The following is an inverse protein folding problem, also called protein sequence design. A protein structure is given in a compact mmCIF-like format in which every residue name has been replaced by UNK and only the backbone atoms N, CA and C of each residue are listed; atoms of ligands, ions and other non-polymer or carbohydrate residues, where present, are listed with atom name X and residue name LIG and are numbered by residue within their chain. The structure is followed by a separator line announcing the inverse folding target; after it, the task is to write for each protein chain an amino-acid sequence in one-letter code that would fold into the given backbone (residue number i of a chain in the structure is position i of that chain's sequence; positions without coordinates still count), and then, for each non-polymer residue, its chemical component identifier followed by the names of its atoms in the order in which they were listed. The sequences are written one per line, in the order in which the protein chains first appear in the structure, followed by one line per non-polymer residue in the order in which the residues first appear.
data_IF_104759746874
#
_entry.id   IF_104759746874
#
_cell.length_a   1.000
_cell.length_b   1.000
_cell.length_c   1.000
_cell.angle_alpha   90.00
_cell.angle_beta   90.00
_cell.angle_gamma   90.00
#
_symmetry.space_group_name_H-M   'P 1'
#
loop_
_entity.id
_entity.type
_entity.pdbx_description
1 polymer ?
#
# COMPACT_ATOMS: atom_id res chain seq x y z
N UNK A 1 -34.96 -84.14 13.99
CA UNK A 1 -34.19 -82.58 14.81
C UNK A 1 -32.94 -83.44 16.04
N UNK A 2 -32.44 -83.46 15.37
CA UNK A 2 -31.13 -84.32 15.52
C UNK A 2 -29.69 -84.06 15.37
N UNK A 3 -28.43 -83.89 15.31
CA UNK A 3 -27.83 -83.50 15.82
C UNK A 3 -27.14 -82.33 15.61
N UNK A 4 -26.14 -81.54 16.41
CA UNK A 4 -25.05 -81.93 17.63
C UNK A 4 -23.62 -82.03 17.09
N UNK A 5 -22.59 -81.87 17.51
CA UNK A 5 -21.25 -82.35 17.36
C UNK A 5 -20.67 -82.05 15.95
N UNK A 6 -19.67 -81.26 15.59
CA UNK A 6 -18.23 -81.12 16.46
C UNK A 6 -17.32 -82.32 14.82
N UNK A 7 -16.73 -81.76 14.45
CA UNK A 7 -14.74 -81.45 14.11
C UNK A 7 -14.82 -83.29 13.39
N UNK A 8 -14.07 -83.57 12.48
CA UNK A 8 -13.18 -82.73 12.05
C UNK A 8 -13.03 -82.95 10.23
N UNK A 9 -12.18 -83.02 8.95
CA UNK A 9 -11.06 -82.12 8.93
C UNK A 9 -10.64 -81.71 7.47
N UNK A 10 -10.02 -81.40 7.31
CA UNK A 10 -8.52 -81.39 5.99
C UNK A 10 -8.65 -80.65 4.46
N UNK A 11 -8.42 -80.26 4.12
CA UNK A 11 -7.59 -80.07 2.51
C UNK A 11 -9.01 -79.22 1.65
N UNK A 12 -8.70 -78.26 1.37
CA UNK A 12 -8.52 -77.70 0.36
C UNK A 12 -8.07 -76.16 0.51
N UNK A 13 -7.49 -75.79 -0.95
CA UNK A 13 -7.11 -73.82 -1.52
C UNK A 13 -8.47 -73.27 -1.83
N UNK A 14 -8.33 -72.29 -0.90
CA UNK A 14 -9.14 -70.79 -1.27
C UNK A 14 -8.34 -69.73 -1.34
N UNK A 15 -8.30 -68.93 -2.22
CA UNK A 15 -7.20 -67.33 -2.21
C UNK A 15 -8.06 -65.94 -1.14
N UNK A 16 -6.97 -65.82 -0.28
CA UNK A 16 -7.20 -64.70 0.56
C UNK A 16 -8.19 -63.54 -0.58
N UNK A 17 -9.11 -62.97 0.22
CA UNK A 17 -10.21 -61.90 -0.12
C UNK A 17 -8.95 -60.75 0.65
N UNK A 18 -8.66 -59.27 0.05
CA UNK A 18 -8.19 -58.75 0.69
C UNK A 18 -9.34 -57.30 1.16
N UNK A 19 -8.88 -57.20 1.98
CA UNK A 19 -9.80 -56.00 2.47
C UNK A 19 -8.66 -54.96 3.23
N UNK A 20 -8.79 -54.08 2.58
CA UNK A 20 -7.83 -52.59 2.55
C UNK A 20 -8.40 -52.05 3.59
N UNK A 21 -8.37 -51.73 4.75
CA UNK A 21 -8.46 -50.53 5.64
C UNK A 21 -7.80 -49.52 5.21
N UNK A 22 -8.49 -48.65 4.31
CA UNK A 22 -7.52 -47.34 4.17
C UNK A 22 -7.72 -46.48 5.43
N UNK A 23 -6.99 -46.48 6.12
CA UNK A 23 -6.48 -45.12 6.99
C UNK A 23 -5.93 -43.93 6.66
N UNK A 24 -7.27 -42.83 6.59
CA UNK A 24 -7.03 -41.83 6.27
C UNK A 24 -6.10 -41.23 7.08
N UNK A 25 -4.74 -41.45 7.03
CA UNK A 25 -3.41 -40.18 7.91
C UNK A 25 -4.18 -38.57 7.61
N UNK A 26 -5.11 -38.28 8.41
CA UNK A 26 -4.85 -36.58 7.93
C UNK A 26 -4.13 -35.90 8.96
N UNK A 27 -2.83 -35.82 7.73
CA UNK A 27 -1.78 -34.93 8.27
C UNK A 27 -2.30 -33.49 8.57
N UNK A 28 -2.93 -33.22 9.80
CA UNK A 28 -3.01 -31.88 10.09
C UNK A 28 -1.42 -31.35 10.25
N UNK A 29 -1.18 -30.62 9.02
CA UNK A 29 -0.30 -29.89 9.20
C UNK A 29 -0.65 -28.53 10.57
N UNK A 30 -0.53 -28.72 11.64
CA UNK A 30 -0.04 -27.19 12.40
C UNK A 30 0.82 -26.24 11.76
N UNK A 31 0.07 -25.26 11.46
CA UNK A 31 0.56 -24.50 10.98
C UNK A 31 1.08 -23.25 12.35
N UNK A 32 1.90 -23.45 12.71
CA UNK A 32 2.82 -22.54 13.60
C UNK A 32 2.12 -20.98 13.69
N UNK A 33 0.95 -20.76 14.04
CA UNK A 33 0.91 -19.28 14.06
C UNK A 33 1.68 -18.53 14.99
N UNK A 34 2.84 -17.30 14.72
CA UNK A 34 3.47 -16.74 15.34
C UNK A 34 3.06 -15.76 15.73
N UNK A 35 3.09 -14.96 17.22
CA UNK A 35 2.65 -13.54 17.23
C UNK A 35 3.60 -12.41 17.00
N UNK A 36 3.05 -11.70 16.00
CA UNK A 36 3.98 -10.77 15.06
C UNK A 36 4.42 -9.53 16.15
N UNK A 37 5.76 -9.04 15.74
CA UNK A 37 6.03 -8.26 16.02
C UNK A 37 7.03 -7.09 15.39
N UNK A 38 6.89 -5.68 15.71
CA UNK A 38 7.85 -5.14 15.31
C UNK A 38 9.32 -5.16 16.23
N UNK A 39 10.66 -4.75 15.03
CA UNK A 39 11.90 -4.90 16.06
C UNK A 39 12.99 -3.65 16.53
N UNK A 40 12.30 -2.83 15.93
CA UNK A 40 12.63 -1.38 16.47
C UNK A 40 12.80 -1.17 17.99
N UNK A 41 14.45 -1.10 18.36
CA UNK A 41 14.27 -0.71 19.62
C UNK A 41 13.36 0.55 20.25
N UNK A 42 12.83 0.06 21.88
CA UNK A 42 12.30 0.86 22.40
C UNK A 42 13.35 2.30 22.60
N UNK A 43 12.64 3.79 22.67
CA UNK A 43 13.10 4.52 23.25
C UNK A 43 13.37 4.92 24.46
N UNK A 44 14.30 5.37 25.35
CA UNK A 44 14.27 5.50 26.97
C UNK A 44 13.15 6.86 27.20
N UNK A 45 12.80 6.79 28.21
CA UNK A 45 12.11 7.88 28.78
C UNK A 45 12.38 8.93 28.71
N UNK A 46 14.30 9.18 29.20
CA UNK A 46 14.68 10.10 29.02
C UNK A 46 14.36 11.29 27.55
N UNK A 47 14.65 9.78 26.40
CA UNK A 47 14.66 10.67 25.18
C UNK A 47 13.51 10.49 24.45
N UNK A 48 12.18 9.89 24.96
CA UNK A 48 10.76 10.20 24.90
C UNK A 48 10.57 11.69 25.31
N UNK A 49 11.01 11.82 26.55
CA UNK A 49 10.75 13.05 26.90
C UNK A 49 11.80 14.86 26.40
N UNK A 50 12.64 13.98 26.04
CA UNK A 50 13.65 14.83 25.34
C UNK A 50 13.23 15.50 23.88
N UNK A 51 12.31 14.39 23.04
CA UNK A 51 11.99 14.45 21.63
C UNK A 51 10.41 15.14 21.69
N UNK A 52 9.67 14.71 23.19
CA UNK A 52 8.70 15.82 23.12
C UNK A 52 8.94 17.07 23.82
N UNK A 53 10.04 17.64 24.49
CA UNK A 53 10.41 18.60 24.54
C UNK A 53 10.56 19.38 23.28
N UNK A 54 11.50 19.01 22.46
CA UNK A 54 12.05 19.77 21.26
C UNK A 54 10.56 19.77 20.54
N UNK A 55 9.61 18.77 20.12
CA UNK A 55 8.49 19.04 19.39
C UNK A 55 7.64 20.51 20.33
N UNK A 56 7.31 20.35 21.22
CA UNK A 56 6.54 21.68 22.08
C UNK A 56 7.44 22.79 21.99
N UNK A 57 9.06 23.03 21.93
CA UNK A 57 9.63 24.25 21.75
C UNK A 57 9.84 24.39 20.22
N UNK A 58 8.86 23.47 19.52
CA UNK A 58 9.36 23.89 17.91
C UNK A 58 7.80 24.76 17.44
N UNK A 59 6.84 23.69 18.34
CA UNK A 59 5.36 24.44 17.95
C UNK A 59 5.39 25.72 18.59
N UNK A 60 5.55 26.22 19.74
CA UNK A 60 5.34 27.31 20.59
C UNK A 60 6.67 28.60 20.28
N UNK A 61 7.62 28.16 19.39
CA UNK A 61 8.43 29.13 18.32
C UNK A 61 7.47 29.18 16.85
N UNK A 62 7.08 28.12 16.35
CA UNK A 62 6.68 28.61 14.70
C UNK A 62 4.85 28.60 15.25
N UNK A 63 3.94 28.40 15.99
CA UNK A 63 3.24 28.11 16.30
C UNK A 63 2.06 27.07 15.29
N UNK A 64 1.03 26.37 15.75
CA UNK A 64 0.41 25.38 14.74
C UNK A 64 -0.21 25.90 13.66
N UNK A 65 -0.65 27.32 13.64
CA UNK A 65 -1.13 28.07 12.41
C UNK A 65 0.07 28.23 11.67
N UNK A 66 1.25 28.23 11.76
CA UNK A 66 2.53 28.51 11.59
C UNK A 66 3.15 27.07 10.64
N UNK A 67 2.38 25.86 11.04
CA UNK A 67 2.96 25.15 10.17
C UNK A 67 3.31 25.29 8.48
N UNK A 68 4.43 24.81 8.05
CA UNK A 68 4.60 24.93 6.48
C UNK A 68 4.07 23.47 5.84
N UNK A 69 2.64 24.05 5.07
CA UNK A 69 1.82 23.20 4.39
C UNK A 69 1.70 22.83 3.48
N UNK A 70 3.14 23.30 2.79
CA UNK A 70 3.52 22.49 1.83
C UNK A 70 4.21 21.19 1.38
N UNK A 71 3.71 20.49 1.03
CA UNK A 71 3.58 18.83 0.41
C UNK A 71 5.52 18.28 0.64
N UNK A 72 5.41 17.47 1.85
CA UNK A 72 6.64 17.06 2.22
C UNK A 72 6.83 15.67 1.05
N UNK A 73 7.83 15.47 -0.25
CA UNK A 73 8.24 14.35 -0.78
C UNK A 73 9.36 13.61 -0.48
N UNK A 74 8.62 12.29 -0.16
CA UNK A 74 9.66 10.85 0.24
C UNK A 74 10.20 9.61 -0.85
N UNK A 75 11.08 10.45 -1.63
CA UNK A 75 11.75 9.07 -2.77
C UNK A 75 11.97 8.15 -1.72
N UNK A 76 11.53 6.79 -2.62
CA UNK A 76 11.80 5.71 -2.18
C UNK A 76 12.85 4.75 -2.45
N UNK A 77 13.79 4.42 -2.10
CA UNK A 77 15.35 3.55 -2.57
C UNK A 77 14.98 2.27 -1.90
N UNK A 78 14.18 1.45 -2.90
CA UNK A 78 14.16 -0.12 -2.31
C UNK A 78 15.24 -1.06 -2.93
N UNK A 79 15.53 -1.68 -1.78
CA UNK A 79 16.72 -2.65 -1.53
C UNK A 79 16.11 -4.00 -1.88
N UNK A 80 15.66 -4.67 -3.06
CA UNK A 80 14.93 -6.15 -2.62
C UNK A 80 16.16 -7.07 -2.96
N UNK A 81 16.67 -7.53 -1.25
CA UNK A 81 17.05 -8.94 -1.34
C UNK A 81 17.05 -10.09 -1.29
N UNK A 82 17.50 -11.18 -2.17
CA UNK A 82 16.76 -12.17 -2.21
C UNK A 82 17.71 -13.43 -2.36
N UNK A 83 17.58 -14.64 -2.25
CA UNK A 83 18.29 -15.98 -2.04
C UNK A 83 19.00 -16.31 -3.46
N UNK A 84 19.47 -17.17 -3.48
CA UNK A 84 19.98 -17.93 -4.92
C UNK A 84 18.37 -19.13 -5.14
N UNK A 85 17.78 -19.19 -4.44
CA UNK A 85 16.35 -20.01 -4.91
C UNK A 85 15.35 -19.02 -5.65
N UNK A 86 15.50 -17.72 -5.31
CA UNK A 86 14.77 -16.69 -5.98
C UNK A 86 13.53 -16.57 -4.79
N UNK A 87 13.23 -17.01 -3.82
CA UNK A 87 13.00 -16.11 -2.03
C UNK A 87 13.08 -14.94 -2.70
N UNK A 88 12.32 -14.07 -2.23
CA UNK A 88 12.28 -12.65 -1.43
C UNK A 88 12.49 -11.60 -2.89
N UNK A 89 12.64 -12.58 -4.08
CA UNK A 89 12.44 -11.13 -5.03
C UNK A 89 11.20 -11.21 -5.94
N UNK A 90 10.51 -9.62 -4.80
CA UNK A 90 9.33 -9.27 -5.58
C UNK A 90 9.20 -8.65 -6.50
N UNK A 91 8.09 -8.75 -7.44
CA UNK A 91 8.19 -7.98 -8.63
C UNK A 91 7.99 -6.86 -8.00
N UNK A 92 8.47 -5.94 -9.08
CA UNK A 92 8.03 -3.84 -9.20
C UNK A 92 6.52 -3.68 -8.73
N UNK A 93 5.72 -4.14 -9.46
CA UNK A 93 4.25 -4.02 -9.18
C UNK A 93 4.20 -4.49 -7.55
N UNK A 94 4.68 -4.85 -7.02
CA UNK A 94 3.80 -5.35 -5.85
C UNK A 94 5.10 -4.08 -4.84
N UNK A 95 6.06 -3.63 -5.18
CA UNK A 95 6.61 -2.58 -4.65
C UNK A 95 5.91 -1.74 -4.73
N UNK A 96 5.38 -0.94 -6.21
CA UNK A 96 4.36 -0.16 -6.47
C UNK A 96 3.28 -0.27 -5.40
N UNK A 97 2.42 -1.01 -5.05
CA UNK A 97 1.44 -1.15 -3.93
C UNK A 97 1.62 -1.12 -3.00
N UNK A 98 2.93 -1.88 -2.23
CA UNK A 98 3.35 -1.01 -1.18
C UNK A 98 3.45 0.69 -0.82
N UNK A 99 4.04 1.42 -1.89
CA UNK A 99 4.63 2.60 -1.79
C UNK A 99 3.00 3.12 -1.87
N UNK A 100 1.76 2.98 -3.08
CA UNK A 100 0.83 3.38 -2.84
C UNK A 100 0.18 3.16 -1.52
N UNK A 101 0.31 1.70 -0.60
CA UNK A 101 -0.15 1.69 0.29
C UNK A 101 0.81 2.29 1.60
N UNK A 102 1.87 3.46 1.44
CA UNK A 102 2.27 4.65 2.32
C UNK A 102 1.08 6.06 1.93
N UNK A 103 1.41 6.06 0.39
CA UNK A 103 0.35 7.24 0.32
C UNK A 103 -0.76 7.18 0.95
N UNK A 104 -1.57 6.02 1.15
CA UNK A 104 -2.74 5.77 1.69
C UNK A 104 -2.95 5.98 2.60
N UNK A 105 -1.47 5.82 3.37
CA UNK A 105 -1.77 5.92 4.92
C UNK A 105 -1.55 7.55 5.59
N UNK A 106 -0.55 8.27 5.05
CA UNK A 106 0.29 8.96 5.09
C UNK A 106 -0.65 10.71 3.75
N UNK A 107 -0.72 10.21 3.10
CA UNK A 107 -1.40 12.15 2.16
C UNK A 107 -2.26 12.48 2.75
N UNK A 108 -3.43 12.34 3.25
CA UNK A 108 -4.25 12.58 4.24
C UNK A 108 -3.84 13.64 5.28
N UNK A 109 -3.11 13.23 6.17
CA UNK A 109 -3.06 13.22 7.81
C UNK A 109 -1.80 13.97 7.59
N UNK A 110 -1.06 13.77 7.21
CA UNK A 110 0.73 14.49 7.24
C UNK A 110 1.25 15.09 5.98
N UNK A 111 0.34 14.90 5.00
CA UNK A 111 0.55 15.80 3.27
C UNK A 111 2.11 15.22 3.16
N UNK A 112 2.62 14.02 3.24
CA UNK A 112 3.52 13.63 3.09
C UNK A 112 3.40 12.29 1.83
N UNK A 113 4.01 12.69 0.70
CA UNK A 113 3.68 11.56 -0.71
C UNK A 113 5.09 11.10 -0.82
N UNK A 114 4.98 9.87 -1.53
CA UNK A 114 6.30 8.58 -1.33
C UNK A 114 6.19 8.37 -2.94
N UNK A 115 7.08 8.82 -3.49
CA UNK A 115 7.56 8.03 -4.53
C UNK A 115 8.34 6.87 -4.90
N UNK A 116 8.36 5.71 -5.57
CA UNK A 116 9.03 4.69 -5.80
C UNK A 116 10.03 4.76 -6.75
N UNK A 117 11.19 5.55 -6.71
CA UNK A 117 11.93 5.95 -7.94
C UNK A 117 13.54 5.43 -7.83
N UNK A 118 13.78 4.41 -6.84
CA UNK A 118 14.86 3.34 -7.59
C UNK A 118 14.85 2.07 -6.77
N UNK A 119 14.42 0.98 -7.57
CA UNK A 119 14.65 -0.10 -7.20
C UNK A 119 16.02 -0.86 -7.52
N UNK A 120 16.97 -1.33 -5.99
CA UNK A 120 17.53 -2.44 -6.19
C UNK A 120 17.55 -3.50 -6.10
N UNK A 121 18.21 -4.75 -6.59
CA UNK A 121 17.77 -6.22 -6.26
C UNK A 121 19.54 -7.30 -6.71
N UNK A 122 19.35 -7.59 -5.49
CA UNK A 122 20.72 -8.36 -4.72
C UNK A 122 20.72 -9.24 -4.81
N UNK A 123 20.81 -10.50 -5.02
CA UNK A 123 21.08 -12.14 -4.69
C UNK A 123 21.95 -12.24 -3.38
N UNK A 124 21.49 -12.58 -2.70
CA UNK A 124 22.56 -13.17 -0.92
C UNK A 124 21.83 -13.44 -0.22
N UNK A 125 22.00 -14.79 -0.44
CA UNK A 125 21.42 -15.79 0.71
C UNK A 125 22.09 -15.53 2.39
N UNK A 126 23.02 -14.72 2.34
CA UNK A 126 23.85 -14.20 3.96
C UNK A 126 23.45 -12.93 4.26
N UNK A 127 22.53 -11.89 2.89
CA UNK A 127 21.95 -11.09 3.68
C UNK A 127 20.27 -11.60 3.32
N UNK A 128 19.86 -12.39 3.46
CA UNK A 128 18.12 -12.27 3.08
C UNK A 128 17.88 -13.29 4.27
N UNK A 129 18.69 -14.56 5.02
CA UNK A 129 17.48 -14.87 6.43
C UNK A 129 18.52 -14.11 7.60
N UNK A 130 17.69 -13.62 8.42
CA UNK A 130 17.86 -12.91 9.33
C UNK A 130 17.48 -13.61 10.42
N UNK A 131 17.66 -13.11 11.60
CA UNK A 131 17.55 -13.65 12.93
C UNK A 131 15.97 -12.84 13.09
N UNK A 132 15.29 -12.62 14.50
CA UNK A 132 14.61 -12.45 14.84
C UNK A 132 14.72 -11.98 16.44
N UNK A 133 15.91 -12.24 16.53
CA UNK A 133 16.24 -10.99 18.22
C UNK A 133 16.89 -10.27 17.41
N UNK A 134 17.01 -9.12 18.68
CA UNK A 134 18.10 -7.79 19.00
C UNK A 134 19.42 -8.23 18.47
N UNK A 135 19.72 -9.33 18.59
CA UNK A 135 21.10 -9.22 17.21
C UNK A 135 21.44 -9.52 15.92
N UNK A 136 19.74 -9.09 14.98
CA UNK A 136 19.63 -8.45 13.92
C UNK A 136 19.77 -6.74 13.78
N UNK A 137 19.46 -6.20 15.07
CA UNK A 137 19.16 -4.77 14.69
C UNK A 137 21.03 -4.28 15.08
N UNK A 138 21.58 -3.38 14.19
CA UNK A 138 23.01 -2.81 14.57
C UNK A 138 24.34 -4.40 14.01
N UNK A 139 23.58 -5.24 13.57
CA UNK A 139 24.53 -6.55 13.17
C UNK A 139 25.54 -6.19 12.32
N UNK A 140 26.73 -7.46 11.84
CA UNK A 140 27.40 -6.91 11.28
C UNK A 140 27.10 -7.52 9.48
N UNK A 141 26.02 -8.45 9.78
CA UNK A 141 25.06 -8.74 8.81
C UNK A 141 24.44 -7.43 7.91
N UNK A 142 23.58 -6.85 8.96
CA UNK A 142 22.70 -5.46 7.92
C UNK A 142 23.67 -3.91 8.03
N UNK A 143 24.78 -4.20 8.78
CA UNK A 143 26.03 -3.37 8.49
C UNK A 143 26.14 -3.43 7.27
N UNK A 144 26.85 -4.52 6.71
CA UNK A 144 27.52 -4.87 5.30
C UNK A 144 26.27 -4.86 4.54
N UNK A 145 25.53 -4.97 4.77
CA UNK A 145 23.99 -4.66 3.44
C UNK A 145 23.60 -3.49 3.47
N UNK A 146 23.68 -2.41 4.44
CA UNK A 146 23.22 -0.91 4.37
C UNK A 146 24.31 -0.42 4.16
N UNK A 147 25.85 -0.27 4.59
CA UNK A 147 27.12 0.18 3.80
C UNK A 147 27.51 -0.39 2.41
N UNK A 148 26.78 -1.30 1.57
CA UNK A 148 26.68 -1.76 0.13
C UNK A 148 26.39 -1.36 -0.66
N UNK A 149 24.79 -0.94 -0.07
CA UNK A 149 23.53 -0.44 -0.73
C UNK A 149 22.81 0.68 -0.73
N UNK A 150 23.30 1.52 0.90
CA UNK A 150 22.45 2.24 0.81
C UNK A 150 22.66 3.53 -0.14
N UNK A 151 21.74 3.99 -0.70
CA UNK A 151 21.22 5.45 -1.73
C UNK A 151 20.73 6.72 -0.58
N UNK A 152 22.20 8.11 -0.90
CA UNK A 152 21.69 8.87 0.18
C UNK A 152 20.61 9.28 0.66
N UNK A 153 21.04 8.78 1.83
CA UNK A 153 19.87 8.66 3.27
C UNK A 153 19.28 9.96 3.46
N UNK A 154 20.36 11.45 2.98
CA UNK A 154 19.19 12.79 3.46
C UNK A 154 18.09 12.73 2.64
N UNK A 155 18.16 12.21 1.24
CA UNK A 155 17.03 12.11 0.44
C UNK A 155 16.12 11.31 0.03
N UNK A 156 16.23 10.03 0.57
CA UNK A 156 15.85 9.05 0.32
C UNK A 156 15.37 8.36 1.17
N UNK A 157 14.41 7.82 1.38
CA UNK A 157 13.70 6.55 2.84
C UNK A 157 14.16 5.29 1.89
N UNK A 158 15.21 4.71 2.36
CA UNK A 158 16.21 3.59 2.07
C UNK A 158 15.22 2.48 2.96
N UNK A 159 14.44 1.21 2.00
CA UNK A 159 13.59 -0.36 2.44
C UNK A 159 14.50 -1.32 2.28
N UNK A 160 14.96 -1.85 2.66
CA UNK A 160 15.66 -3.26 2.91
C UNK A 160 14.36 -4.44 3.03
N UNK A 161 13.95 -4.99 2.21
CA UNK A 161 13.38 -6.68 1.90
C UNK A 161 13.88 -7.83 2.35
N UNK A 162 13.93 -8.61 3.19
CA UNK A 162 14.38 -9.13 3.58
C UNK A 162 13.84 -10.29 4.59
N UNK A 163 14.26 -11.57 5.09
CA UNK A 163 13.71 -12.59 5.50
C UNK A 163 13.77 -12.72 7.14
N UNK A 164 13.25 -12.50 8.23
CA UNK A 164 13.52 -12.51 9.39
C UNK A 164 12.98 -14.17 10.21
N UNK A 165 13.88 -14.71 11.07
CA UNK A 165 13.67 -16.33 10.99
C UNK A 165 13.24 -16.15 12.53
N UNK A 166 11.51 -16.50 12.48
CA UNK A 166 10.69 -17.00 13.55
C UNK A 166 11.51 -17.57 14.46
N UNK A 167 11.10 -16.74 16.13
CA UNK A 167 11.92 -18.06 17.35
C UNK A 167 11.06 -17.50 18.56
N UNK A 168 11.23 -18.68 19.00
CA UNK A 168 10.49 -18.31 20.63
C UNK A 168 8.91 -18.47 20.58
N UNK A 169 8.28 -18.56 19.52
CA UNK A 169 6.90 -18.39 19.15
C UNK A 169 6.51 -17.02 18.39
N UNK A 170 7.33 -16.55 18.38
CA UNK A 170 7.24 -14.17 17.65
C UNK A 170 8.02 -14.56 16.29
N UNK A 171 7.18 -13.56 15.59
CA UNK A 171 8.36 -13.37 14.00
C UNK A 171 8.37 -11.92 13.85
N UNK A 172 9.62 -11.37 13.70
CA UNK A 172 9.75 -9.57 14.01
C UNK A 172 9.32 -9.61 12.06
N UNK A 173 8.26 -8.22 12.19
CA UNK A 173 7.98 -8.16 10.61
C UNK A 173 8.79 -6.80 10.25
N UNK A 174 9.44 -6.28 10.95
CA UNK A 174 10.36 -5.13 10.37
C UNK A 174 10.91 -4.67 11.74
N UNK A 175 11.79 -3.40 11.36
CA UNK A 175 12.60 -2.60 12.23
C UNK A 175 12.86 -1.42 11.54
N UNK A 176 13.04 -0.45 11.95
CA UNK A 176 13.60 0.82 11.59
C UNK A 176 14.67 1.12 13.42
N UNK A 177 15.24 2.68 12.48
CA UNK A 177 16.02 3.48 13.70
C UNK A 177 15.74 4.89 13.89
N UNK A 178 15.45 5.33 15.12
CA UNK A 178 14.58 6.84 15.42
C UNK A 178 15.70 7.92 15.03
N UNK A 179 15.14 8.86 14.13
CA UNK A 179 15.90 10.02 13.65
C UNK A 179 17.16 10.85 14.42
N UNK A 180 16.68 10.71 15.75
CA UNK A 180 17.41 11.42 16.77
C UNK A 180 18.90 10.63 17.08
N UNK A 181 18.95 9.33 16.82
CA UNK A 181 20.10 8.31 17.12
C UNK A 181 21.17 8.17 16.60
N UNK A 182 21.14 8.97 14.82
CA UNK A 182 21.67 8.85 13.69
C UNK A 182 21.81 10.55 13.00
N UNK A 183 22.99 10.50 12.90
CA UNK A 183 22.90 11.73 12.10
C UNK A 183 21.97 11.39 10.06
N UNK A 184 21.28 12.26 9.66
CA UNK A 184 20.63 12.27 8.89
C UNK A 184 21.53 11.39 7.63
N UNK A 185 22.45 11.56 6.93
CA UNK A 185 23.39 11.15 6.18
C UNK A 185 24.05 9.69 6.93
N UNK A 186 23.38 8.82 7.39
CA UNK A 186 23.56 7.80 8.15
C UNK A 186 23.29 6.38 6.86
N UNK A 187 23.60 5.59 6.80
CA UNK A 187 22.95 4.11 5.89
C UNK A 187 22.17 3.52 6.98
N UNK A 188 21.69 3.82 8.50
CA UNK A 188 20.84 3.57 9.53
C UNK A 188 19.92 4.46 9.08
N UNK A 189 19.46 5.39 8.64
CA UNK A 189 18.40 6.14 7.93
C UNK A 189 17.45 4.70 7.04
N UNK A 190 16.38 4.98 7.46
CA UNK A 190 15.36 3.74 6.87
C UNK A 190 15.14 2.48 7.64
N UNK A 191 14.01 1.59 6.68
CA UNK A 191 13.43 0.45 7.33
C UNK A 191 13.92 -1.02 6.79
N UNK A 192 14.40 -2.14 7.87
CA UNK A 192 14.13 -3.11 7.26
C UNK A 192 12.96 -4.31 7.58
N UNK A 193 12.22 -4.62 6.65
CA UNK A 193 11.30 -5.27 6.13
C UNK A 193 10.83 -6.61 6.00
N UNK A 194 10.59 -7.81 6.52
CA UNK A 194 9.93 -9.00 6.03
C UNK A 194 9.29 -8.64 4.62
N UNK A 195 9.90 -9.72 3.72
CA UNK A 195 9.35 -9.68 2.52
C UNK A 195 7.91 -10.01 2.04
N UNK A 196 7.19 -11.05 3.07
CA UNK A 196 5.96 -10.98 2.91
C UNK A 196 4.89 -9.85 3.24
N UNK A 197 5.52 -9.11 4.45
CA UNK A 197 4.47 -8.29 4.76
C UNK A 197 5.02 -6.99 4.55
N UNK A 198 5.46 -6.14 3.44
CA UNK A 198 5.27 -5.08 2.53
C UNK A 198 4.45 -4.44 2.84
N UNK A 199 3.07 -5.28 2.32
CA UNK A 199 1.73 -4.32 2.09
C UNK A 199 0.98 -4.92 3.65
N UNK A 200 0.04 -3.48 3.82
CA UNK A 200 -0.86 -3.55 5.10
C UNK A 200 -0.59 -2.77 5.76
N UNK A 201 -0.58 -3.12 7.20
CA UNK A 201 0.06 -2.13 8.21
C UNK A 201 1.19 -1.74 8.77
N UNK A 202 2.36 -3.13 8.29
CA UNK A 202 3.81 -2.78 8.88
C UNK A 202 4.87 -1.54 8.37
N UNK A 203 4.55 -1.90 7.00
CA UNK A 203 5.20 -0.41 6.16
C UNK A 203 5.27 0.62 6.96
N UNK A 204 3.56 1.08 6.78
CA UNK A 204 3.35 2.61 7.72
C UNK A 204 3.88 2.81 9.06
N UNK A 205 3.65 1.28 10.03
CA UNK A 205 4.36 1.30 11.09
C UNK A 205 5.75 1.55 11.20
N UNK A 206 6.46 1.19 10.04
CA UNK A 206 7.72 1.29 10.42
C UNK A 206 8.62 2.55 9.82
N UNK A 207 7.38 3.11 8.65
CA UNK A 207 7.92 4.12 8.05
C UNK A 207 7.50 5.41 9.41
N UNK A 208 6.12 5.07 10.26
CA UNK A 208 6.16 6.14 11.47
C UNK A 208 7.27 5.84 12.15
N UNK A 209 7.92 5.24 12.67
CA UNK A 209 9.33 5.34 13.29
C UNK A 209 10.63 5.82 12.39
N UNK A 210 10.42 6.00 11.04
CA UNK A 210 11.33 6.62 10.16
C UNK A 210 11.21 8.15 10.31
N UNK A 211 9.53 8.67 10.81
CA UNK A 211 9.31 9.75 10.77
C UNK A 211 9.03 10.40 12.71
N UNK A 212 10.04 9.14 13.63
CA UNK A 212 10.01 9.83 15.00
C UNK A 212 8.40 9.58 15.60
N UNK A 213 7.50 8.72 15.04
CA UNK A 213 6.62 7.99 15.85
C UNK A 213 7.16 7.16 16.74
N UNK A 214 6.33 7.10 18.05
CA UNK A 214 6.44 5.84 19.24
C UNK A 214 5.82 5.03 19.07
N UNK A 215 5.43 3.86 19.42
CA UNK A 215 4.62 2.73 19.86
C UNK A 215 3.72 3.23 20.75
N UNK A 216 2.09 3.58 20.49
CA UNK A 216 0.72 3.82 21.39
C UNK A 216 1.00 3.33 22.54
N UNK A 217 1.47 1.93 23.09
CA UNK A 217 1.72 1.67 24.44
C UNK A 217 2.90 1.83 25.32
N UNK A 218 3.79 2.55 24.74
CA UNK A 218 4.98 3.23 25.16
C UNK A 218 5.19 3.74 26.83
N UNK A 219 5.52 2.99 27.75
CA UNK A 219 5.28 3.49 29.17
C UNK A 219 3.67 3.35 29.45
N UNK A 220 2.87 3.02 28.82
CA UNK A 220 1.26 2.69 29.35
C UNK A 220 0.81 3.87 29.92
N UNK A 221 -0.04 3.45 30.77
CA UNK A 221 -1.28 4.24 31.43
C UNK A 221 -0.59 4.99 32.99
N UNK A 222 1.29 5.81 32.56
CA UNK A 222 1.66 5.99 33.76
C UNK A 222 3.15 6.58 33.24
N UNK A 223 3.59 6.72 32.18
CA UNK A 223 4.51 7.32 31.37
C UNK A 223 3.77 8.54 30.81
N UNK A 224 4.70 9.19 29.73
CA UNK A 224 4.70 10.28 28.87
C UNK A 224 3.75 9.46 27.58
N UNK A 225 3.37 8.29 27.53
CA UNK A 225 2.95 7.59 26.14
C UNK A 225 4.11 7.46 25.09
N UNK A 226 3.52 7.79 23.90
CA UNK A 226 4.23 7.64 22.66
C UNK A 226 4.62 9.28 22.65
N UNK A 227 4.49 10.08 23.40
CA UNK A 227 4.61 11.56 23.71
C UNK A 227 3.48 12.35 22.47
N UNK A 228 2.37 12.11 21.99
CA UNK A 228 1.54 12.77 21.45
C UNK A 228 0.47 12.61 22.26
N UNK A 229 -0.47 13.83 21.87
CA UNK A 229 -0.92 14.63 23.03
C UNK A 229 -3.11 13.88 22.91
N UNK A 230 -3.02 13.43 21.11
CA UNK A 230 -4.40 13.03 21.00
C UNK A 230 -4.41 11.48 20.77
N UNK A 231 -3.33 10.71 21.05
CA UNK A 231 -3.28 9.59 21.06
C UNK A 231 -3.68 8.89 22.68
N UNK A 232 -4.90 8.11 22.85
CA UNK A 232 -4.88 7.66 24.15
C UNK A 232 -3.91 6.82 24.72
N UNK A 233 -3.58 6.79 25.76
CA UNK A 233 -2.84 5.78 26.10
C UNK A 233 -3.00 4.40 26.54
N UNK A 234 -2.27 3.63 26.18
CA UNK A 234 -2.84 2.15 26.46
C UNK A 234 -1.80 1.35 27.10
N UNK A 235 -2.15 -0.07 27.94
CA UNK A 235 -1.58 -0.66 28.26
C UNK A 235 -0.82 -1.92 26.87
N UNK A 236 0.53 -2.36 27.44
CA UNK A 236 1.41 -3.37 26.54
C UNK A 236 0.61 -4.38 26.61
N UNK A 237 0.46 -5.08 27.71
CA UNK A 237 -0.13 -5.85 28.12
C UNK A 237 -2.08 -6.17 26.90
N UNK A 238 -2.33 -4.95 26.13
CA UNK A 238 -3.40 -4.58 25.30
C UNK A 238 -3.57 -4.87 23.85
N UNK A 239 -1.80 -4.83 23.08
CA UNK A 239 -1.83 -4.52 21.92
C UNK A 239 -2.16 -5.28 20.71
N UNK A 240 -2.74 -6.37 20.83
CA UNK A 240 -3.25 -7.49 19.51
C UNK A 240 -5.15 -7.73 19.58
N UNK A 241 -5.51 -6.44 20.12
CA UNK A 241 -6.95 -6.15 19.94
C UNK A 241 -7.53 -5.42 18.56
N UNK A 242 -8.48 -5.68 18.22
CA UNK A 242 -9.97 -5.14 17.67
C UNK A 242 -10.55 -4.46 18.03
N UNK A 243 -10.72 -4.64 19.34
CA UNK A 243 -11.97 -4.19 20.08
C UNK A 243 -12.16 -2.62 20.41
N UNK A 244 -12.85 -1.82 19.49
CA UNK A 244 -12.86 -0.25 19.72
C UNK A 244 -13.67 -0.05 21.13
N UNK A 245 -13.95 -1.22 21.26
CA UNK A 245 -14.59 -0.62 22.71
C UNK A 245 -13.65 -1.41 24.14
N UNK A 246 -12.20 -1.31 23.74
CA UNK A 246 -11.53 -1.67 24.57
C UNK A 246 -10.66 -0.06 25.41
N UNK A 247 -10.42 -0.41 26.64
CA UNK A 247 -9.77 0.11 27.45
C UNK A 247 -9.35 -0.17 28.53
N UNK A 248 -7.78 -0.11 28.52
CA UNK A 248 -6.90 -0.60 29.54
C UNK A 248 -6.48 0.59 30.52
N UNK A 249 -6.98 1.69 30.51
CA UNK A 249 -6.21 3.05 31.18
C UNK A 249 -7.37 3.70 31.30
N UNK A 250 -8.44 3.11 31.96
CA UNK A 250 -10.30 3.64 32.67
C UNK A 250 -9.59 4.97 33.59
N UNK A 251 -8.60 5.77 33.41
CA UNK A 251 -8.17 6.67 34.15
C UNK A 251 -7.70 7.75 33.65
N UNK A 252 -7.68 7.91 32.51
CA UNK A 252 -7.21 8.67 31.63
C UNK A 252 -8.07 8.44 30.10
N UNK A 253 -8.21 9.86 29.66
CA UNK A 253 -9.02 10.32 28.86
C UNK A 253 -9.03 9.36 27.18
N UNK A 254 -10.02 8.14 27.24
CA UNK A 254 -10.22 7.48 25.77
C UNK A 254 -10.83 6.52 25.94
N UNK A 255 -10.31 5.62 24.71
CA UNK A 255 -10.22 4.34 24.57
C UNK A 255 -8.78 3.93 23.89
N UNK A 256 -8.36 2.67 23.96
CA UNK A 256 -7.16 2.08 23.53
C UNK A 256 -7.37 2.40 21.82
N UNK A 257 -6.14 2.96 21.56
CA UNK A 257 -5.86 3.26 20.06
C UNK A 257 -5.63 2.23 19.01
N UNK A 258 -6.99 0.91 19.35
CA UNK A 258 -6.40 -0.30 18.44
C UNK A 258 -6.68 0.07 16.87
N UNK A 259 -6.74 1.06 16.36
CA UNK A 259 -6.59 0.89 14.91
C UNK A 259 -5.56 1.53 14.40
N UNK A 260 -4.97 2.22 14.92
CA UNK A 260 -3.55 3.37 14.92
C UNK A 260 -2.47 2.76 14.36
N UNK A 261 -1.79 2.86 13.08
CA UNK A 261 -0.62 2.17 12.76
C UNK A 261 0.37 1.60 14.04
N UNK A 262 0.71 2.84 14.36
CA UNK A 262 1.22 2.40 15.66
C UNK A 262 1.35 1.95 17.06
N UNK A 263 0.83 0.80 16.76
CA UNK A 263 -0.36 -0.38 17.29
C UNK A 263 0.48 -1.96 16.25
N UNK A 264 -0.20 -3.09 17.40
CA UNK A 264 -0.01 -4.39 16.80
C UNK A 264 -1.54 -5.23 16.70
N UNK A 265 -2.16 -4.32 16.48
CA UNK A 265 -3.25 -5.14 16.58
C UNK A 265 -4.27 -5.08 14.78
N UNK A 266 -4.77 -6.42 14.26
CA UNK A 266 -4.77 -7.04 12.69
C UNK A 266 -5.52 -6.07 12.17
N UNK A 267 -6.07 -4.54 12.70
CA UNK A 267 -6.71 -3.42 12.15
C UNK A 267 -6.36 -2.28 11.90
N UNK A 268 -4.80 -1.85 11.98
CA UNK A 268 -4.71 -1.02 11.24
C UNK A 268 -5.26 -0.18 10.22
N UNK A 269 -5.45 1.29 10.30
CA UNK A 269 -5.79 2.11 9.20
C UNK A 269 -5.91 3.73 9.42
N UNK A 270 -5.76 4.37 11.27
CA UNK A 270 -5.50 5.06 10.57
C UNK A 270 -4.03 6.21 11.73
N UNK A 271 -3.54 7.55 11.52
CA UNK A 271 -2.92 8.17 12.59
C UNK A 271 -3.40 8.83 13.10
N UNK A 272 -3.29 10.04 13.82
CA UNK A 272 -3.69 11.50 14.28
C UNK A 272 -2.74 12.70 14.02
N UNK A 273 -3.60 13.49 14.05
CA UNK A 273 -3.22 15.31 13.56
C UNK A 273 -2.31 15.09 14.38
N UNK A 274 -2.31 15.03 15.73
CA UNK A 274 -0.97 15.12 16.45
C UNK A 274 0.48 14.26 16.63
N UNK A 275 0.03 13.17 15.56
CA UNK A 275 1.32 12.37 15.21
C UNK A 275 1.53 13.05 14.10
N UNK A 276 1.23 13.55 13.23
CA UNK A 276 1.21 14.36 11.85
C UNK A 276 2.46 15.68 12.68
N UNK A 277 2.28 15.93 13.20
CA UNK A 277 2.63 17.64 14.02
C UNK A 277 3.73 16.78 14.88
N UNK A 278 4.41 16.20 15.25
CA UNK A 278 5.30 15.69 15.90
C UNK A 278 6.30 14.80 14.72
N UNK A 279 5.53 14.15 13.73
CA UNK A 279 6.31 13.79 12.94
C UNK A 279 7.36 14.95 11.97
N UNK A 280 6.68 15.76 11.75
CA UNK A 280 7.33 17.03 11.14
C UNK A 280 8.13 17.79 11.46
N UNK A 281 7.76 18.16 12.90
CA UNK A 281 8.98 18.60 13.88
C UNK A 281 10.05 17.76 14.14
N UNK A 282 9.77 16.51 13.86
CA UNK A 282 11.42 15.93 14.19
C UNK A 282 11.83 15.59 12.48
N UNK A 283 11.34 15.85 11.71
CA UNK A 283 11.89 15.71 10.00
C UNK A 283 12.80 16.94 9.98
N UNK A 284 12.01 18.39 10.34
CA UNK A 284 12.64 20.00 10.75
C UNK A 284 13.96 19.65 11.35
N UNK A 285 13.85 18.73 12.73
CA UNK A 285 15.14 18.56 13.30
C UNK A 285 16.03 17.75 13.21
N UNK A 286 16.18 16.49 12.44
CA UNK A 286 16.67 15.39 11.96
C UNK A 286 16.79 14.93 10.75
N UNK A 287 16.30 15.47 9.84
CA UNK A 287 15.58 14.93 8.30
C UNK A 287 15.68 15.99 7.89
N UNK A 288 16.39 16.96 8.01
CA UNK A 288 15.37 18.48 6.73
C UNK A 288 15.57 18.17 5.19
N UNK A 289 16.64 17.27 4.71
CA UNK A 289 16.98 16.72 3.44
C UNK A 289 15.28 16.06 2.86
N UNK A 290 15.01 15.23 3.90
CA UNK A 290 13.25 15.07 2.99
C UNK A 290 12.52 16.37 2.73
N UNK A 291 12.87 17.93 3.01
CA UNK A 291 12.02 18.91 2.72
C UNK A 291 13.08 19.95 1.58
N UNK A 292 14.03 18.81 0.92
CA UNK A 292 14.78 19.25 -0.33
C UNK A 292 14.12 18.76 -1.68
N UNK A 293 13.59 17.86 -1.18
CA UNK A 293 12.72 16.95 -2.22
C UNK A 293 11.59 17.65 -3.40
N UNK A 294 12.19 18.12 -4.43
CA UNK A 294 11.44 18.62 -5.42
C UNK A 294 10.37 17.54 -6.44
N UNK A 295 8.77 17.90 -6.66
CA UNK A 295 8.61 17.39 -7.49
C UNK A 295 8.10 17.60 -8.93
N UNK A 296 8.72 16.65 -9.95
CA UNK A 296 9.07 16.57 -10.75
C UNK A 296 7.72 16.09 -11.92
N UNK A 297 7.09 15.03 -10.82
CA UNK A 297 5.50 14.09 -11.84
C UNK A 297 4.76 14.51 -11.55
N UNK A 298 3.24 14.78 -12.41
CA UNK A 298 1.83 15.16 -11.66
C UNK A 298 1.44 13.61 -11.30
N UNK A 299 0.50 13.23 -10.71
CA UNK A 299 -0.28 12.29 -10.03
C UNK A 299 -1.53 11.96 -10.75
N UNK A 300 -1.27 11.51 -12.34
CA UNK A 300 -2.77 11.78 -13.23
C UNK A 300 -3.62 10.41 -13.24
N UNK A 301 -5.37 10.60 -13.12
CA UNK A 301 -5.92 9.53 -13.58
C UNK A 301 -7.43 9.89 -14.33
N UNK A 302 -7.70 8.76 -14.75
CA UNK A 302 -9.20 9.50 -14.91
C UNK A 302 -10.19 8.80 -13.94
N UNK A 303 -10.37 10.31 -13.58
CA UNK A 303 -11.76 10.69 -12.40
C UNK A 303 -12.78 9.90 -13.16
N UNK A 304 -13.64 10.15 -13.73
CA UNK A 304 -14.93 9.80 -14.62
C UNK A 304 -14.77 9.96 -16.30
N UNK A 305 -16.03 9.25 -16.64
CA UNK A 305 -16.36 9.75 -17.95
C UNK A 305 -17.56 9.87 -18.73
N UNK A 306 -17.49 10.95 -19.67
CA UNK A 306 -19.02 11.56 -19.57
C UNK A 306 -19.41 11.15 -21.23
N UNK A 307 -20.59 10.81 -21.29
CA UNK A 307 -20.85 10.40 -22.63
C UNK A 307 -22.13 11.35 -23.21
N UNK A 308 -21.75 11.99 -24.50
CA UNK A 308 -22.46 13.25 -25.43
C UNK A 308 -22.69 12.14 -26.30
N UNK A 309 -23.78 13.15 -27.47
CA UNK A 309 -24.12 12.82 -29.25
C UNK A 309 -25.01 11.54 -29.10
N UNK A 310 -24.97 10.79 -28.06
CA UNK A 310 -26.15 9.77 -28.30
C UNK A 310 -27.63 10.36 -29.58
N UNK A 311 -27.43 9.33 -30.06
CA UNK A 311 -28.28 9.78 -31.12
C UNK A 311 -30.06 9.64 -31.23
N UNK A 312 -30.51 8.48 -29.99
CA UNK A 312 -31.77 8.42 -29.40
C UNK A 312 -32.60 9.01 -27.87
N UNK A 313 -31.52 9.24 -27.30
CA UNK A 313 -31.21 10.38 -26.71
C UNK A 313 -31.90 9.57 -25.04
N UNK A 314 -31.58 8.43 -24.91
CA UNK A 314 -32.11 7.78 -23.72
C UNK A 314 -30.84 7.91 -22.66
N UNK A 315 -29.81 8.13 -22.96
CA UNK A 315 -28.51 8.11 -22.41
C UNK A 315 -27.17 6.98 -22.45
N UNK A 316 -28.06 6.05 -23.01
CA UNK A 316 -27.36 4.87 -23.46
C UNK A 316 -26.14 4.75 -24.24
N UNK A 317 -25.29 4.11 -24.57
CA UNK A 317 -24.56 3.62 -26.17
C UNK A 317 -25.17 2.80 -26.17
N UNK A 318 -25.71 2.61 -27.85
CA UNK A 318 -26.33 1.55 -28.27
C UNK A 318 -25.97 1.08 -29.18
N UNK A 319 -25.85 0.11 -30.05
CA UNK A 319 -25.04 -0.67 -31.17
C UNK A 319 -25.81 0.08 -32.91
N UNK A 320 -24.22 0.22 -33.25
CA UNK A 320 -24.78 1.61 -34.89
C UNK A 320 -24.52 2.88 -34.52
N UNK A 321 -24.27 3.47 -33.70
CA UNK A 321 -24.34 4.82 -32.88
C UNK A 321 -22.83 5.39 -33.00
N UNK A 322 -22.57 6.68 -32.83
CA UNK A 322 -21.69 7.64 -32.73
C UNK A 322 -21.86 8.77 -31.66
N UNK A 323 -21.14 7.89 -30.15
CA UNK A 323 -20.94 8.87 -29.52
C UNK A 323 -19.33 9.95 -29.54
N UNK A 324 -19.41 10.35 -27.98
CA UNK A 324 -18.57 11.43 -27.69
C UNK A 324 -18.49 11.38 -26.34
N UNK A 325 -17.08 10.93 -26.12
CA UNK A 325 -16.44 10.50 -24.76
C UNK A 325 -15.71 11.93 -24.31
N UNK A 326 -15.87 12.20 -23.25
CA UNK A 326 -15.27 12.75 -21.85
C UNK A 326 -14.81 12.97 -21.03
N UNK A 327 -13.35 12.41 -21.00
CA UNK A 327 -12.55 11.80 -19.83
C UNK A 327 -12.65 12.99 -18.56
N UNK A 328 -12.92 12.79 -17.15
CA UNK A 328 -12.66 13.65 -16.52
C UNK A 328 -11.53 13.11 -16.10
N UNK A 329 -9.96 14.15 -16.06
CA UNK A 329 -8.55 14.07 -15.33
C UNK A 329 -8.35 14.57 -14.28
N UNK A 330 -8.22 13.54 -13.36
CA UNK A 330 -7.72 14.35 -12.26
C UNK A 330 -5.88 14.54 -11.86
N UNK A 331 -5.45 15.51 -11.20
CA UNK A 331 -3.99 15.30 -10.74
C UNK A 331 -3.87 15.35 -9.34
N UNK A 332 -4.00 14.05 -8.31
CA UNK A 332 -4.13 14.11 -7.46
C UNK A 332 -3.21 15.11 -5.96
N UNK A 333 -1.80 15.09 -6.52
CA UNK A 333 -0.78 15.26 -6.12
C UNK A 333 0.45 15.30 -6.90
N UNK A 334 1.69 15.80 -6.57
CA UNK A 334 3.25 16.17 -7.40
C UNK A 334 3.02 17.23 -8.37
N UNK A 335 3.32 17.47 -9.41
CA UNK A 335 3.45 18.57 -10.30
C UNK A 335 2.73 18.83 -10.66
N UNK A 336 2.82 20.07 -11.03
CA UNK A 336 1.60 20.80 -12.21
C UNK A 336 1.98 20.24 -13.40
N UNK A 337 0.91 19.62 -14.18
CA UNK A 337 0.50 18.63 -15.32
C UNK A 337 0.16 19.71 -16.38
N UNK A 338 1.58 20.50 -17.16
CA UNK A 338 1.73 20.78 -18.27
C UNK A 338 1.26 20.00 -19.62
N UNK A 339 0.90 20.67 -20.65
CA UNK A 339 0.65 19.90 -22.11
C UNK A 339 0.02 18.64 -22.35
N UNK A 340 -0.89 18.34 -21.23
CA UNK A 340 -1.42 17.04 -21.16
C UNK A 340 -2.22 16.78 -22.31
N UNK A 341 -1.81 15.73 -23.40
CA UNK A 341 -2.59 14.72 -24.12
C UNK A 341 -3.16 13.47 -23.55
N UNK A 342 -4.43 12.97 -24.26
CA UNK A 342 -5.21 11.84 -23.87
C UNK A 342 -4.66 11.00 -25.05
N UNK A 343 -4.92 9.53 -25.76
CA UNK A 343 -5.12 9.05 -26.58
C UNK A 343 -5.10 7.86 -26.54
N UNK A 344 -6.95 7.54 -26.79
CA UNK A 344 -7.56 6.42 -26.93
C UNK A 344 -7.42 5.31 -27.51
N UNK A 345 -7.12 3.92 -27.27
CA UNK A 345 -7.31 2.72 -28.20
C UNK A 345 -7.74 2.01 -27.54
N UNK A 346 -8.36 0.99 -28.37
CA UNK A 346 -8.83 -0.60 -28.19
C UNK A 346 -8.30 -1.36 -29.20
N UNK A 347 -8.28 -2.77 -28.31
CA UNK A 347 -8.19 -3.82 -29.87
C UNK A 347 -9.37 -4.36 -30.38
N UNK A 348 -10.63 -4.01 -29.47
CA UNK A 348 -12.13 -4.67 -29.59
C UNK A 348 -13.20 -4.12 -30.89
N UNK A 349 -12.40 -5.22 -31.72
CA UNK A 349 -13.83 -4.86 -33.60
C UNK A 349 -14.99 -4.32 -32.95
N UNK A 350 -15.94 -4.12 -31.89
CA UNK A 350 -16.82 -3.94 -31.72
C UNK A 350 -16.97 -1.89 -31.60
N UNK A 351 -15.60 -1.14 -31.41
CA UNK A 351 -15.87 -0.19 -31.53
C UNK A 351 -14.55 0.13 -32.16
N UNK A 352 -14.94 1.28 -33.51
CA UNK A 352 -14.53 2.26 -34.23
C UNK A 352 -14.16 3.54 -33.42
N UNK A 353 -13.22 4.00 -33.13
CA UNK A 353 -12.91 5.24 -32.80
C UNK A 353 -12.25 6.31 -34.08
N UNK A 354 -13.12 7.13 -34.08
CA UNK A 354 -12.91 7.88 -35.29
C UNK A 354 -12.41 9.63 -34.85
N UNK A 355 -12.45 9.62 -33.46
CA UNK A 355 -11.50 10.30 -32.94
C UNK A 355 -10.97 10.18 -31.85
N UNK A 356 -9.45 10.18 -31.97
CA UNK A 356 -8.49 9.22 -30.71
C UNK A 356 -7.71 10.41 -29.85
N UNK A 357 -7.75 11.60 -29.89
CA UNK A 357 -6.49 12.27 -29.78
C UNK A 357 -7.81 13.59 -28.48
N UNK A 358 -6.71 13.81 -27.16
CA UNK A 358 -7.75 14.96 -26.59
C UNK A 358 -6.75 15.79 -25.93
N UNK A 359 -6.44 17.33 -26.78
CA UNK A 359 -5.25 18.00 -25.99
C UNK A 359 -5.89 19.47 -24.55
N UNK A 360 -5.66 18.93 -23.49
CA UNK A 360 -5.80 19.90 -22.79
C UNK A 360 -5.06 21.57 -22.74
N UNK A 361 -6.05 22.34 -22.86
CA UNK A 361 -5.93 24.30 -22.98
C UNK A 361 -5.23 24.34 -21.99
N UNK A 362 -5.04 24.28 -21.14
CA UNK A 362 -4.87 24.75 -19.71
C UNK A 362 -3.97 23.25 -18.74
N UNK A 363 -3.23 23.98 -18.09
CA UNK A 363 -2.74 22.75 -17.16
C UNK A 363 -3.36 22.28 -16.17
N UNK A 364 -3.00 21.17 -15.11
CA UNK A 364 -3.77 21.07 -14.09
C UNK A 364 -2.88 20.98 -13.13
N UNK A 365 -3.07 21.81 -12.14
CA UNK A 365 -2.54 21.49 -10.90
C UNK A 365 -2.87 20.72 -9.80
N UNK A 366 -2.03 20.59 -8.70
CA UNK A 366 -2.56 19.60 -7.15
C UNK A 366 -3.76 19.41 -7.14
N UNK A 367 -4.39 18.24 -6.41
CA UNK A 367 -5.91 18.16 -6.23
C UNK A 367 -6.90 19.12 -7.47
N UNK A 368 -6.51 19.36 -8.48
CA UNK A 368 -7.61 19.73 -9.35
C UNK A 368 -8.16 18.39 -10.46
N UNK A 369 -9.64 18.66 -10.21
CA UNK A 369 -10.69 17.47 -11.12
C UNK A 369 -11.00 18.52 -12.42
N UNK A 370 -10.33 18.30 -13.73
CA UNK A 370 -10.76 19.02 -14.82
C UNK A 370 -11.36 17.82 -16.32
N UNK A 371 -11.46 18.61 -16.99
CA UNK A 371 -11.69 18.14 -18.47
C UNK A 371 -12.30 19.15 -20.01
N UNK A 372 -11.87 18.62 -20.64
CA UNK A 372 -12.14 19.69 -21.65
C UNK A 372 -13.12 19.82 -22.64
N UNK A 373 -13.97 21.51 -22.88
CA UNK A 373 -14.85 21.50 -23.02
C UNK A 373 -15.06 21.72 -24.49
N UNK A 374 -14.20 21.86 -25.52
CA UNK A 374 -14.29 21.87 -26.84
C UNK A 374 -13.37 20.60 -27.49
N UNK A 375 -12.71 19.81 -26.99
CA UNK A 375 -12.38 18.62 -27.37
C UNK A 375 -13.02 17.27 -26.71
N UNK A 376 -13.07 15.95 -27.44
CA UNK A 376 -13.32 14.60 -27.07
C UNK A 376 -13.06 13.45 -27.97
N UNK A 377 -13.00 12.91 -27.31
CA UNK A 377 -13.15 11.28 -28.33
C UNK A 377 -14.79 11.55 -29.34
N UNK A 378 -14.55 11.03 -30.31
CA UNK A 378 -15.77 10.29 -30.98
C UNK A 378 -15.45 8.69 -30.87
N UNK A 379 -16.52 7.56 -31.17
CA UNK A 379 -16.87 6.48 -31.45
C UNK A 379 -18.08 5.99 -31.88
N UNK A 380 -17.84 5.18 -32.66
CA UNK A 380 -19.16 4.50 -33.26
C UNK A 380 -18.90 2.72 -33.17
N UNK A 381 -19.77 2.63 -32.41
CA UNK A 381 -20.11 1.21 -32.20
C UNK A 381 -21.00 0.07 -33.82
N UNK A 382 -20.00 -1.09 -34.15
CA UNK A 382 -20.73 -1.54 -35.49
C UNK A 382 -22.34 -1.85 -34.96
N UNK A 383 -23.05 -1.90 -35.89
CA UNK A 383 -24.51 -2.41 -35.32
C UNK A 383 -24.90 -3.81 -35.20
N UNK A 384 -23.77 -4.61 -35.63
CA UNK A 384 -24.19 -5.61 -35.20
C UNK A 384 -23.14 -6.74 -33.88
N UNK A 385 -22.64 -5.13 -33.43
CA UNK A 385 -22.05 -5.65 -31.73
C UNK A 385 -22.94 -6.23 -31.34
N UNK A 386 -22.16 -7.22 -30.37
CA UNK A 386 -22.51 -7.83 -29.14
C UNK A 386 -22.33 -6.71 -27.74
N UNK A 387 -23.27 -7.04 -26.96
CA UNK A 387 -23.58 -6.50 -25.88
C UNK A 387 -22.69 -6.40 -24.70
N UNK A 388 -22.72 -5.36 -23.46
CA UNK A 388 -21.32 -5.36 -22.96
C UNK A 388 -20.58 -4.61 -22.44
N UNK A 389 -19.54 -4.70 -22.01
CA UNK A 389 -18.54 -3.71 -21.74
C UNK A 389 -17.18 -4.01 -22.51
N UNK A 390 -16.94 -2.69 -23.55
CA UNK A 390 -15.39 -3.16 -24.18
C UNK A 390 -14.02 -2.25 -22.77
N UNK A 391 -13.54 -2.74 -23.29
CA UNK A 391 -12.50 -2.39 -22.42
C UNK A 391 -11.48 -1.18 -23.72
N UNK A 392 -10.99 -0.23 -23.30
CA UNK A 392 -10.32 0.68 -23.97
C UNK A 392 -9.16 1.21 -23.00
N UNK A 393 -8.39 1.65 -23.57
CA UNK A 393 -6.94 1.98 -22.74
C UNK A 393 -7.23 3.71 -23.42
N UNK A 394 -6.54 4.60 -22.11
CA UNK A 394 -6.43 6.13 -22.42
C UNK A 394 -5.12 6.54 -21.93
N UNK A 395 -4.01 6.53 -22.61
CA UNK A 395 -2.80 6.74 -22.53
C UNK A 395 -2.41 8.37 -22.42
N UNK A 396 -1.97 8.41 -21.51
CA UNK A 396 -1.80 9.98 -20.82
C UNK A 396 -0.55 10.56 -20.42
N UNK A 397 0.09 11.69 -21.69
CA UNK A 397 1.55 12.02 -21.20
C UNK A 397 0.76 13.53 -21.13
N UNK A 398 2.06 14.08 -20.21
CA UNK A 398 2.60 15.32 -19.90
C UNK A 398 3.99 16.07 -19.70
N UNK A 399 4.06 16.61 -18.95
CA UNK A 399 5.65 17.21 -18.64
C UNK A 399 5.99 17.67 -19.99
N UNK A 400 7.80 17.31 -19.34
CA UNK A 400 8.83 18.23 -20.43
C UNK A 400 9.89 17.40 -21.77
N UNK A 401 10.61 17.80 -22.33
CA UNK A 401 11.75 16.95 -22.72
C UNK A 401 12.66 16.16 -21.68
N UNK A 402 12.57 16.91 -20.07
CA UNK A 402 13.89 16.48 -19.38
C UNK A 402 12.84 16.20 -18.51
N UNK A 403 11.44 16.04 -17.92
CA UNK A 403 10.59 15.23 -17.27
C UNK A 403 9.26 14.92 -17.89
N UNK A 404 9.55 13.76 -18.61
CA UNK A 404 8.39 13.64 -19.67
C UNK A 404 7.50 12.14 -18.89
N UNK A 405 6.00 12.93 -18.55
CA UNK A 405 5.55 12.15 -18.28
C UNK A 405 4.63 11.10 -18.79
N UNK A 406 4.22 9.61 -18.66
CA UNK A 406 3.56 8.77 -19.24
C UNK A 406 2.57 7.51 -18.53
N UNK A 407 1.30 7.59 -18.30
CA UNK A 407 0.23 6.92 -17.82
C UNK A 407 -0.59 5.83 -18.86
N UNK A 408 -0.90 4.76 -18.78
CA UNK A 408 -1.91 4.01 -19.18
C UNK A 408 -3.05 3.66 -18.24
N UNK A 409 -3.96 4.26 -18.33
CA UNK A 409 -5.35 3.94 -17.81
C UNK A 409 -6.38 2.70 -18.22
N UNK A 410 -6.62 1.73 -17.81
CA UNK A 410 -7.62 1.25 -18.18
C UNK A 410 -9.09 1.36 -18.03
N UNK A 411 -10.18 1.85 -19.12
CA UNK A 411 -11.53 2.51 -19.10
C UNK A 411 -12.09 0.86 -19.69
N UNK A 412 -13.52 1.40 -19.24
CA UNK A 412 -14.68 0.55 -19.40
C UNK A 412 -15.93 1.38 -20.43
N UNK A 413 -16.16 1.18 -21.46
CA UNK A 413 -17.14 1.75 -22.65
C UNK A 413 -18.12 0.52 -22.45
N UNK A 414 -19.73 0.59 -22.07
CA UNK A 414 -20.27 0.03 -21.73
C UNK A 414 -21.41 0.37 -22.85
N UNK A 415 -21.42 -0.84 -24.11
CA UNK A 415 -22.50 -1.14 -25.06
C UNK A 415 -23.58 -1.57 -25.05
N UNK A 416 -24.88 -1.19 -24.51
CA UNK A 416 -25.68 -1.55 -24.46
C UNK A 416 -27.42 -1.51 -24.68
N UNK A 417 -28.37 -1.79 -24.20
CA UNK A 417 -29.81 -1.61 -24.66
C UNK A 417 -30.63 -1.15 -23.38
N UNK A 418 -30.67 0.01 -23.09
CA UNK A 418 -31.37 -0.16 -21.83
C UNK A 418 -32.77 0.16 -22.24
N UNK A 419 -33.78 -0.18 -22.66
CA UNK A 419 -34.81 -0.04 -23.22
C UNK A 419 -35.68 0.65 -22.62
N UNK A 420 -36.04 1.98 -22.70
CA UNK A 420 -37.00 3.06 -21.96
C UNK A 420 -37.58 3.57 -23.13
N UNK A 421 -38.49 2.46 -23.60
CA UNK A 421 -39.31 3.01 -24.34
C UNK A 421 -39.55 2.78 -25.87
N UNK A 422 -38.49 1.71 -25.96
CA UNK A 422 -38.36 1.23 -27.24
C UNK A 422 -39.72 -0.01 -28.00
N UNK A 423 -40.55 0.37 -29.03
CA UNK A 423 -41.40 -0.02 -29.32
C UNK A 423 -40.98 -1.60 -29.60
N UNK A 424 -41.82 -2.61 -28.65
CA UNK A 424 -42.01 -4.22 -28.86
C UNK A 424 -43.30 -4.26 -29.62
N UNK A 425 -44.09 -3.56 -30.43
CA UNK A 425 -44.81 -3.96 -31.88
C UNK A 425 -44.14 -4.42 -33.15
N UNK A 426 -43.54 -5.46 -33.13
CA UNK A 426 -42.98 -6.11 -34.42
C UNK A 426 -41.75 -7.07 -34.51
N UNK A 427 -41.00 -7.10 -33.33
CA UNK A 427 -39.97 -7.77 -33.42
C UNK A 427 -39.89 -8.74 -32.78
N UNK A 428 -39.81 -10.08 -33.90
CA UNK A 428 -39.44 -11.67 -33.60
C UNK A 428 -38.56 -11.43 -33.44
N UNK A 429 -37.92 -11.78 -31.73
CA UNK A 429 -36.65 -12.16 -31.19
C UNK A 429 -36.94 -13.78 -31.72
N UNK A 430 -35.65 -14.43 -31.96
CA UNK A 430 -35.20 -15.72 -32.64
C UNK A 430 -34.15 -16.26 -31.59
#
# INVERSE_FOLDING_TARGET
MINYLWINENYMRILPKFISIIIFSYNFILLQEYQEVCGTPDPTEDEINDTRRLVDDYWDLNGLDGRDNDPVHILVAWHVIYSSSGQGNISDLALEQAVDGLNGAYNETFNYYFTLDTVTRTMSDEWFEVSSDSAAVYSFQETAMRDSLSIDPVHYYNVYSVKTLASGGWITLGWNYFPMWNIESSIWQGTTIHYQYINGGTLPHECGHYVGLIHTFQGGCSGTNDAVDDTPAMSEDAIYSCNQSQDSCPNDPGNDPVTNYMNYSDCQNVFTDGQAERAYAIIENYHPGLLENEFYYPSLSVSGLNFTNDTDGDGVFNPGETIKIKPSITNYWGAIADDVYLVLSTDDERLAITDSIIQFQNPIGPGEVTFELLDWFEVYASADAQLGNILCNINITSGSEEYPYEIDVDISVSLSLNQYGFPIEGVSIK
#
